data_IF_429712012848
#
_entry.id   IF_429712012848
#
_cell.length_a   1.000
_cell.length_b   1.000
_cell.length_c   1.000
_cell.angle_alpha   90.00
_cell.angle_beta   90.00
_cell.angle_gamma   90.00
#
_symmetry.space_group_name_H-M   'P 1'
#
loop_
_entity.id
_entity.type
_entity.pdbx_description
1 polymer ?
#
# COMPACT_ATOMS: atom_id res chain seq x y z
N UNK A 1 21.08 -27.41 -2.97
CA UNK A 1 20.12 -26.55 -2.52
C UNK A 1 18.41 -26.88 -1.56
N UNK A 2 18.64 -28.16 -1.26
CA UNK A 2 17.75 -28.73 -0.58
C UNK A 2 18.41 -28.79 1.28
N UNK A 3 19.49 -27.64 1.31
CA UNK A 3 19.84 -27.70 3.05
C UNK A 3 19.12 -26.04 3.98
N UNK A 4 18.86 -25.49 3.44
CA UNK A 4 18.76 -24.36 3.41
C UNK A 4 16.56 -23.95 4.15
N UNK A 5 16.17 -25.12 3.57
CA UNK A 5 14.58 -25.31 4.40
C UNK A 5 14.67 -26.07 5.78
N UNK A 6 15.69 -25.67 6.14
CA UNK A 6 15.57 -26.75 7.56
C UNK A 6 15.95 -25.80 8.95
N UNK A 7 16.74 -24.28 8.63
CA UNK A 7 16.74 -23.77 9.83
C UNK A 7 16.11 -22.75 9.97
N UNK A 8 14.64 -22.27 9.12
CA UNK A 8 13.85 -21.59 9.86
C UNK A 8 12.53 -21.85 9.93
N UNK A 9 12.47 -23.03 10.78
CA UNK A 9 11.05 -24.21 11.17
C UNK A 9 11.03 -23.12 12.59
N UNK A 10 11.74 -22.79 13.29
CA UNK A 10 11.84 -22.17 14.68
C UNK A 10 11.98 -20.43 14.76
N UNK A 11 11.38 -19.72 13.72
CA UNK A 11 10.71 -18.27 13.93
C UNK A 11 9.71 -18.59 14.58
N UNK A 12 9.75 -17.31 16.01
CA UNK A 12 8.91 -17.43 16.98
C UNK A 12 8.13 -15.97 17.34
N UNK A 13 6.97 -15.76 17.70
CA UNK A 13 6.89 -14.68 18.20
C UNK A 13 6.04 -14.77 19.05
N UNK A 14 6.56 -13.55 19.91
CA UNK A 14 5.92 -13.00 21.27
C UNK A 14 5.36 -11.85 21.14
N UNK A 15 3.97 -11.06 21.45
CA UNK A 15 3.62 -9.97 21.68
C UNK A 15 4.06 -9.37 23.13
N UNK A 16 4.75 -8.27 23.00
CA UNK A 16 4.98 -7.25 24.13
C UNK A 16 3.58 -6.55 25.01
N UNK A 17 2.59 -5.93 23.79
CA UNK A 17 1.96 -4.96 24.14
C UNK A 17 0.75 -4.80 22.85
N UNK A 18 -0.54 -4.47 23.24
CA UNK A 18 -1.36 -4.15 22.17
C UNK A 18 -2.40 -2.98 23.13
N UNK A 19 -2.12 -1.55 22.12
CA UNK A 19 -2.68 -0.65 22.78
C UNK A 19 -3.38 0.17 21.98
N UNK A 20 -4.62 0.73 21.89
CA UNK A 20 -5.26 1.72 21.12
C UNK A 20 -4.25 3.28 20.94
N UNK A 21 -4.56 3.87 20.50
CA UNK A 21 -3.67 4.98 19.81
C UNK A 21 -4.76 5.95 19.79
N UNK A 22 -5.26 7.44 20.76
CA UNK A 22 -6.10 8.16 20.14
C UNK A 22 -5.36 9.39 19.54
N UNK A 23 -6.28 10.03 18.89
CA UNK A 23 -5.76 11.32 18.55
C UNK A 23 -4.99 12.45 19.82
N UNK A 24 -4.05 13.22 19.85
CA UNK A 24 -3.56 13.71 21.32
C UNK A 24 -4.23 14.65 21.68
N UNK A 25 -5.50 15.60 20.81
CA UNK A 25 -6.32 16.34 21.12
C UNK A 25 -8.12 15.80 19.95
N UNK A 26 -8.68 16.17 21.17
CA UNK A 26 -10.37 15.28 20.85
C UNK A 26 -10.46 16.34 19.23
N UNK A 27 -11.27 15.46 18.11
CA UNK A 27 -11.30 15.46 17.07
C UNK A 27 -12.67 16.39 17.43
N UNK A 28 -12.60 18.00 16.59
CA UNK A 28 -13.94 18.68 17.08
C UNK A 28 -14.95 18.64 16.35
N UNK A 29 -16.30 19.07 17.15
CA UNK A 29 -17.59 18.45 16.73
C UNK A 29 -18.04 18.44 15.47
N UNK A 30 -17.33 19.70 14.39
CA UNK A 30 -17.53 19.96 13.36
C UNK A 30 -16.95 19.28 12.27
N UNK A 31 -16.13 18.21 12.93
CA UNK A 31 -14.97 17.33 11.95
C UNK A 31 -15.43 15.84 12.84
N UNK A 32 -16.31 15.81 13.76
CA UNK A 32 -16.77 14.03 13.96
C UNK A 32 -17.15 13.41 12.95
N UNK A 33 -17.84 13.68 11.92
CA UNK A 33 -17.96 13.19 10.42
C UNK A 33 -17.26 13.17 9.39
N UNK A 34 -17.07 12.15 8.35
CA UNK A 34 -16.31 12.26 7.46
C UNK A 34 -17.08 11.76 6.60
N UNK A 35 -17.49 12.45 5.22
CA UNK A 35 -18.30 11.36 4.06
C UNK A 35 -16.69 11.50 3.13
N UNK A 36 -16.93 9.92 2.91
CA UNK A 36 -16.03 9.90 1.42
C UNK A 36 -16.36 10.29 0.39
N UNK A 37 -15.59 10.69 -0.84
CA UNK A 37 -15.77 11.14 -1.76
C UNK A 37 -16.48 10.38 -2.68
N UNK A 38 -16.85 10.92 -3.99
CA UNK A 38 -16.92 10.01 -5.29
C UNK A 38 -16.18 8.90 -5.83
N UNK A 39 -14.71 9.42 -5.58
CA UNK A 39 -13.70 8.73 -5.82
C UNK A 39 -13.15 7.70 -4.98
N UNK A 40 -13.28 8.16 -3.77
CA UNK A 40 -13.45 6.87 -2.53
C UNK A 40 -14.16 5.96 -2.34
N UNK A 41 -15.47 6.26 -2.87
CA UNK A 41 -16.67 5.27 -2.92
C UNK A 41 -16.55 4.39 -4.28
N UNK A 42 -15.76 4.50 -5.06
CA UNK A 42 -15.53 3.98 -6.35
C UNK A 42 -14.50 3.29 -6.70
N UNK A 43 -13.33 3.44 -5.18
CA UNK A 43 -11.96 2.13 -4.99
C UNK A 43 -12.73 0.98 -4.39
N UNK A 44 -12.18 0.48 -5.03
CA UNK A 44 -12.75 -1.34 -4.13
C UNK A 44 -11.90 -1.28 -2.71
N UNK A 45 -13.01 -1.74 -1.34
CA UNK A 45 -12.21 -1.32 -0.13
C UNK A 45 -11.00 -2.44 -0.16
N UNK A 46 -9.95 -1.84 0.49
CA UNK A 46 -8.39 -3.30 0.27
C UNK A 46 -8.23 -2.89 1.87
N UNK A 47 -7.07 -3.57 2.36
CA UNK A 47 -6.47 -3.08 3.42
C UNK A 47 -5.03 -3.11 2.61
N UNK A 48 -4.64 -1.92 2.79
CA UNK A 48 -3.22 -1.75 2.11
C UNK A 48 -2.11 -1.66 3.23
N UNK A 49 -0.97 -2.68 3.16
CA UNK A 49 -0.16 -2.87 4.20
C UNK A 49 1.44 -3.02 3.70
N UNK A 50 1.98 -1.86 4.63
CA UNK A 50 2.96 -1.22 4.43
C UNK A 50 3.93 -1.49 5.50
N UNK A 51 5.11 -2.36 4.92
CA UNK A 51 6.48 -2.61 5.82
C UNK A 51 7.74 -1.72 6.32
N UNK A 52 7.91 -1.28 6.98
CA UNK A 52 8.71 -0.21 7.10
C UNK A 52 9.68 -1.15 7.54
N UNK A 53 11.28 -1.23 7.54
CA UNK A 53 12.30 -1.73 8.54
C UNK A 53 12.95 -0.98 8.64
N UNK A 54 13.73 -0.80 9.49
CA UNK A 54 15.00 -0.34 10.19
C UNK A 54 16.21 -1.15 10.60
N UNK A 55 17.63 -0.65 10.40
CA UNK A 55 18.16 -1.49 11.27
C UNK A 55 18.38 -0.60 12.87
N UNK A 56 17.72 -1.13 13.65
CA UNK A 56 17.97 -0.56 15.14
C UNK A 56 19.71 -0.33 15.59
N UNK A 57 19.82 1.49 16.04
CA UNK A 57 21.22 1.89 16.49
C UNK A 57 20.69 1.93 17.73
N UNK A 58 19.52 2.86 17.97
CA UNK A 58 19.60 3.27 19.21
C UNK A 58 18.14 3.34 19.96
N UNK A 59 16.55 2.90 19.48
CA UNK A 59 15.62 3.19 20.07
C UNK A 59 14.59 2.13 20.73
N UNK A 60 14.62 1.37 21.98
CA UNK A 60 13.62 0.42 22.13
C UNK A 60 12.85 1.76 23.47
N UNK A 61 12.00 2.42 22.57
CA UNK A 61 10.98 3.11 23.16
C UNK A 61 9.64 3.29 21.90
N UNK A 62 8.50 2.29 22.59
CA UNK A 62 7.72 2.45 21.86
C UNK A 62 6.53 3.66 22.49
N UNK A 63 6.43 4.04 23.19
CA UNK A 63 6.05 5.51 24.15
C UNK A 63 6.57 6.49 23.34
N UNK A 64 7.75 6.47 22.63
CA UNK A 64 7.66 7.71 21.72
C UNK A 64 7.05 7.45 20.41
N UNK A 65 6.92 6.40 20.13
CA UNK A 65 6.53 5.93 18.91
C UNK A 65 5.07 6.60 19.10
N UNK A 66 4.14 6.14 19.96
CA UNK A 66 3.03 6.39 20.43
C UNK A 66 2.39 7.90 20.50
N UNK A 67 2.95 8.58 21.48
CA UNK A 67 3.19 9.77 21.39
C UNK A 67 3.18 10.56 20.46
N UNK A 68 4.04 10.27 19.35
CA UNK A 68 3.69 11.04 17.92
C UNK A 68 2.92 10.47 17.11
N UNK A 69 2.35 9.38 17.10
CA UNK A 69 1.51 8.18 16.14
C UNK A 69 -0.12 9.47 16.72
N UNK A 70 -0.02 9.78 18.49
CA UNK A 70 -1.17 10.03 19.15
C UNK A 70 -1.16 11.66 18.62
N UNK A 71 -0.30 12.68 18.21
CA UNK A 71 -0.22 13.88 17.76
C UNK A 71 -0.23 13.91 16.18
N UNK A 72 0.23 12.95 15.50
CA UNK A 72 -0.57 12.62 14.17
C UNK A 72 -1.88 12.41 13.55
N UNK A 73 -2.27 11.41 14.44
CA UNK A 73 -3.69 11.59 14.52
C UNK A 73 -4.41 12.75 14.52
N UNK A 74 -4.28 13.59 15.23
CA UNK A 74 -4.89 14.66 15.35
C UNK A 74 -5.09 15.62 13.94
N UNK A 75 -3.94 15.39 13.12
CA UNK A 75 -4.05 15.63 11.44
C UNK A 75 -4.59 14.93 11.13
N UNK A 76 -4.50 13.88 11.47
CA UNK A 76 -5.25 12.84 10.59
C UNK A 76 -6.56 12.23 11.54
N UNK A 77 -7.07 12.70 11.57
CA UNK A 77 -8.18 11.95 12.27
C UNK A 77 -9.21 11.23 11.61
N UNK A 78 -9.90 11.18 10.85
CA UNK A 78 -10.24 10.23 10.07
C UNK A 78 -9.80 8.50 10.27
N UNK A 79 -8.17 8.48 10.18
CA UNK A 79 -7.67 7.22 10.76
C UNK A 79 -8.08 6.77 12.08
N UNK A 80 -8.27 7.76 13.12
CA UNK A 80 -8.85 7.30 14.48
C UNK A 80 -10.44 7.07 14.21
N UNK A 81 -11.36 7.34 13.09
CA UNK A 81 -12.50 6.56 13.38
C UNK A 81 -12.83 5.24 13.02
N UNK A 82 -14.20 5.19 13.00
CA UNK A 82 -14.91 4.00 11.76
C UNK A 82 -15.62 3.73 11.11
N UNK A 83 -15.94 2.90 9.87
CA UNK A 83 -16.95 3.39 8.66
C UNK A 83 -17.74 2.97 9.54
N UNK A 84 -19.05 3.51 8.68
CA UNK A 84 -20.21 3.23 8.98
C UNK A 84 -21.10 2.27 8.70
N UNK A 85 -21.66 1.96 8.63
CA UNK A 85 -22.71 0.74 7.66
C UNK A 85 -22.65 1.32 6.87
N UNK A 86 -23.13 2.49 6.07
CA UNK A 86 -23.91 2.75 5.13
C UNK A 86 -22.51 2.74 4.29
N UNK A 87 -21.33 2.28 4.84
CA UNK A 87 -19.70 2.29 3.95
C UNK A 87 -19.50 3.85 3.57
N UNK A 88 -19.86 4.82 3.54
CA UNK A 88 -19.69 5.45 2.60
C UNK A 88 -19.52 6.99 3.86
N UNK A 89 -19.50 6.84 5.16
CA UNK A 89 -18.88 7.92 6.21
C UNK A 89 -18.54 7.55 7.03
N UNK A 90 -17.51 8.12 7.58
CA UNK A 90 -16.94 7.60 8.61
C UNK A 90 -17.02 8.48 9.53
N UNK A 91 -17.16 7.96 11.14
CA UNK A 91 -16.95 8.20 12.47
C UNK A 91 -16.00 8.65 12.87
N UNK A 92 -15.37 9.61 12.93
CA UNK A 92 -14.54 10.07 13.64
C UNK A 92 -14.64 10.24 15.36
N UNK A 93 -14.90 9.85 15.93
CA UNK A 93 -15.44 9.46 17.47
C UNK A 93 -13.95 9.39 18.44
N UNK A 94 -12.85 9.65 18.06
CA UNK A 94 -11.57 9.03 18.42
C UNK A 94 -11.27 8.04 18.63
N UNK A 95 -12.10 6.90 18.14
CA UNK A 95 -11.99 5.95 18.26
C UNK A 95 -10.35 5.06 18.68
N UNK A 96 -9.74 5.68 18.20
CA UNK A 96 -8.16 5.18 17.46
C UNK A 96 -7.85 4.31 16.96
N UNK A 97 -7.04 3.65 16.83
CA UNK A 97 -5.73 3.10 15.97
C UNK A 97 -4.76 1.99 16.84
N UNK A 98 -4.96 0.53 16.63
CA UNK A 98 -4.81 -0.38 16.92
C UNK A 98 -3.23 -0.32 16.97
N UNK A 99 -2.24 -0.29 18.10
CA UNK A 99 -0.71 -0.03 18.11
C UNK A 99 -0.60 -1.36 18.74
N UNK A 100 0.77 -2.33 17.96
CA UNK A 100 1.13 -3.52 18.99
C UNK A 100 2.44 -3.96 18.42
N UNK A 101 2.90 -4.23 20.15
CA UNK A 101 4.08 -4.46 20.39
C UNK A 101 4.66 -5.69 20.27
N UNK A 102 5.94 -6.47 19.49
CA UNK A 102 6.33 -7.33 19.41
C UNK A 102 7.52 -8.02 19.25
N UNK A 103 8.29 -8.87 19.78
CA UNK A 103 9.62 -9.34 19.75
C UNK A 103 10.32 -10.44 19.20
N UNK A 104 11.16 -10.30 17.79
CA UNK A 104 11.50 -11.52 17.27
C UNK A 104 12.21 -12.17 17.58
N UNK A 105 12.10 -13.60 17.42
CA UNK A 105 12.58 -14.81 18.29
C UNK A 105 13.15 -15.85 17.38
N UNK A 106 14.78 -15.89 16.70
CA UNK A 106 15.19 -16.80 15.74
C UNK A 106 15.09 -16.30 14.45
N UNK A 107 14.98 -15.26 14.05
CA UNK A 107 15.23 -14.54 13.07
C UNK A 107 16.07 -13.13 13.17
N UNK A 108 17.28 -13.01 12.07
CA UNK A 108 18.05 -11.90 12.21
C UNK A 108 17.29 -10.95 11.01
N UNK A 109 17.19 -9.54 11.29
CA UNK A 109 16.64 -8.56 10.08
C UNK A 109 17.31 -8.74 9.05
N UNK A 110 18.75 -8.85 8.64
CA UNK A 110 19.81 -9.27 7.77
C UNK A 110 19.60 -10.33 7.11
N UNK A 111 18.90 -11.51 7.85
CA UNK A 111 18.15 -12.82 7.02
C UNK A 111 16.99 -12.48 6.03
N UNK A 112 16.20 -11.82 6.66
CA UNK A 112 14.67 -11.07 6.42
C UNK A 112 15.28 -10.56 4.84
N UNK A 113 16.34 -9.47 4.73
CA UNK A 113 16.80 -8.91 3.79
C UNK A 113 17.35 -9.48 2.52
N UNK A 114 17.96 -10.82 3.30
CA UNK A 114 18.63 -11.38 1.92
C UNK A 114 17.68 -12.48 0.99
N UNK A 115 16.32 -13.18 1.69
CA UNK A 115 15.32 -13.95 1.49
C UNK A 115 13.87 -13.03 1.56
N UNK A 116 13.17 -11.94 1.58
CA UNK A 116 11.68 -11.67 2.03
C UNK A 116 10.97 -13.05 1.67
N UNK A 117 10.46 -13.91 2.40
CA UNK A 117 9.62 -14.87 1.86
C UNK A 117 8.44 -14.30 2.22
N UNK A 118 7.06 -14.63 1.59
CA UNK A 118 5.80 -14.46 1.51
C UNK A 118 5.57 -14.83 3.35
N UNK A 119 5.96 -16.41 3.36
CA UNK A 119 5.49 -16.64 4.88
C UNK A 119 6.10 -15.74 6.30
N UNK A 120 7.30 -15.17 5.92
CA UNK A 120 8.17 -14.29 7.02
C UNK A 120 7.60 -13.19 6.98
N UNK A 121 6.73 -12.68 5.78
CA UNK A 121 6.18 -11.13 5.87
C UNK A 121 5.05 -11.30 6.32
N UNK A 122 4.26 -12.82 5.67
CA UNK A 122 2.61 -12.61 6.62
C UNK A 122 3.01 -12.50 8.02
N UNK A 123 3.88 -12.96 9.03
CA UNK A 123 4.56 -13.09 10.62
C UNK A 123 4.23 -11.45 10.60
N UNK A 124 3.80 -10.45 9.71
CA UNK A 124 4.47 -9.19 10.04
C UNK A 124 3.09 -7.62 10.62
N UNK A 125 1.86 -8.84 9.51
CA UNK A 125 0.53 -7.81 9.85
C UNK A 125 -0.58 -8.24 11.07
N UNK A 126 -1.09 -7.65 11.77
CA UNK A 126 -1.23 -7.80 12.55
C UNK A 126 -2.82 -8.29 12.69
N UNK A 127 -3.26 -9.67 13.40
CA UNK A 127 -4.34 -10.53 13.53
C UNK A 127 -5.51 -9.51 12.83
N UNK A 128 -5.94 -10.54 11.30
CA UNK A 128 -7.37 -9.87 10.74
C UNK A 128 -7.24 -8.95 9.86
N UNK A 129 -6.21 -8.70 9.58
CA UNK A 129 -5.62 -7.14 8.92
C UNK A 129 -5.08 -7.28 7.21
N UNK A 130 -5.15 -8.53 7.22
CA UNK A 130 -4.06 -8.94 6.19
C UNK A 130 -4.76 -10.21 5.98
N UNK A 131 -5.87 -10.90 4.94
CA UNK A 131 -6.10 -11.97 4.89
C UNK A 131 -6.18 -12.86 5.81
N UNK A 132 -7.23 -13.15 6.36
CA UNK A 132 -8.11 -14.17 7.38
C UNK A 132 -6.65 -15.16 7.99
N UNK A 133 -6.73 -15.21 9.31
CA UNK A 133 -5.58 -16.09 9.82
C UNK A 133 -3.83 -16.04 9.84
N UNK A 134 -3.33 -15.11 10.54
CA UNK A 134 -2.02 -14.80 10.25
C UNK A 134 -1.83 -14.47 12.07
N UNK A 135 -0.52 -15.24 12.49
CA UNK A 135 0.10 -15.30 13.39
C UNK A 135 1.05 -14.24 13.79
N UNK A 136 1.48 -13.65 14.68
CA UNK A 136 2.46 -12.06 13.95
C UNK A 136 3.42 -11.64 15.08
N UNK A 137 4.52 -11.60 14.86
CA UNK A 137 5.49 -10.72 14.83
C UNK A 137 6.70 -10.90 14.65
N UNK A 138 7.56 -9.40 14.38
CA UNK A 138 7.87 -9.19 15.56
C UNK A 138 8.74 -7.45 15.73
N UNK A 139 9.81 -7.26 16.77
CA UNK A 139 10.10 -5.61 17.10
C UNK A 139 10.31 -4.73 16.16
N UNK A 140 9.45 -4.41 15.46
CA UNK A 140 9.33 -3.52 14.03
C UNK A 140 8.13 -2.50 14.18
N UNK A 141 8.29 -1.22 13.80
CA UNK A 141 7.58 -0.56 13.66
C UNK A 141 6.84 -1.07 12.43
N UNK A 142 5.84 -1.71 12.49
CA UNK A 142 5.04 -2.14 11.73
C UNK A 142 3.73 -0.85 11.62
N UNK A 143 3.79 -0.07 10.99
CA UNK A 143 2.87 0.91 10.28
C UNK A 143 1.71 0.18 9.68
N UNK A 144 1.17 -0.44 10.42
CA UNK A 144 -0.09 -0.80 9.61
C UNK A 144 -1.28 0.02 9.89
N UNK A 145 -1.68 1.08 8.94
CA UNK A 145 -3.43 1.91 8.85
C UNK A 145 -3.83 0.96 7.76
N UNK A 146 -5.29 1.08 8.49
CA UNK A 146 -6.31 0.59 7.41
C UNK A 146 -6.35 1.85 6.67
N UNK A 147 -6.13 1.81 5.20
CA UNK A 147 -6.72 2.97 4.48
C UNK A 147 -7.70 2.60 3.45
N UNK A 148 -8.68 3.85 3.65
CA UNK A 148 -9.70 3.34 3.01
C UNK A 148 -9.52 3.99 1.75
N UNK A 149 -8.53 4.89 1.60
CA UNK A 149 -7.90 5.68 0.74
C UNK A 149 -6.70 5.41 0.00
N UNK A 150 -5.92 6.07 -1.05
CA UNK A 150 -4.62 5.64 -2.00
C UNK A 150 -3.44 5.63 -1.26
N UNK A 151 -2.60 4.94 -1.93
CA UNK A 151 -1.29 4.79 -1.46
C UNK A 151 -0.48 6.32 -1.20
N UNK A 152 -1.20 7.40 -1.46
CA UNK A 152 -0.58 8.32 -1.64
C UNK A 152 -0.85 9.42 0.05
N UNK A 153 -1.63 9.05 0.13
CA UNK A 153 -2.62 9.27 1.54
C UNK A 153 -1.71 8.66 2.86
N UNK A 154 -1.44 6.69 2.63
CA UNK A 154 -0.92 6.57 3.78
C UNK A 154 0.58 7.18 3.40
N UNK A 155 0.98 6.98 2.55
CA UNK A 155 2.79 7.59 2.32
C UNK A 155 2.60 8.91 2.73
N UNK A 156 1.58 9.97 2.82
CA UNK A 156 1.26 10.76 3.66
C UNK A 156 1.81 11.00 4.93
N UNK A 157 0.46 10.29 5.90
CA UNK A 157 0.57 9.71 6.63
C UNK A 157 2.10 9.35 7.73
N UNK A 158 2.39 8.65 6.83
CA UNK A 158 3.85 8.21 7.21
C UNK A 158 5.24 9.49 7.35
N UNK A 159 4.95 9.62 6.59
CA UNK A 159 6.02 11.11 6.19
C UNK A 159 5.65 11.95 7.09
N UNK A 160 4.76 12.67 7.59
CA UNK A 160 4.09 13.57 8.03
C UNK A 160 4.06 12.87 10.22
N UNK A 161 4.24 11.82 9.98
CA UNK A 161 4.49 10.91 11.17
C UNK A 161 5.82 11.18 12.47
N UNK A 162 6.69 10.72 10.33
CA UNK A 162 8.35 10.31 10.99
C UNK A 162 8.68 12.16 10.90
N UNK A 163 8.24 12.96 10.17
CA UNK A 163 8.84 14.36 10.46
C UNK A 163 8.31 14.93 11.91
N UNK A 164 7.06 14.81 12.46
CA UNK A 164 6.82 15.16 13.81
C UNK A 164 7.64 14.15 14.96
N UNK A 165 7.99 13.09 14.77
CA UNK A 165 8.75 12.25 15.35
C UNK A 165 10.06 13.01 15.25
N UNK A 166 10.67 13.94 14.25
CA UNK A 166 11.72 14.57 14.20
C UNK A 166 11.44 16.11 14.66
N UNK A 167 10.78 16.54 15.19
CA UNK A 167 10.17 17.72 15.79
C UNK A 167 10.07 18.87 14.61
N UNK A 168 9.91 18.59 13.10
CA UNK A 168 8.84 19.06 11.96
C UNK A 168 7.79 19.71 12.06
N UNK A 169 7.62 20.99 12.17
CA UNK A 169 6.50 21.34 12.07
C UNK A 169 5.99 21.63 10.79
N UNK A 170 4.74 20.45 10.15
CA UNK A 170 4.39 20.65 8.66
C UNK A 170 2.99 21.51 8.96
N UNK A 171 2.22 21.70 7.99
CA UNK A 171 1.16 22.34 8.05
C UNK A 171 0.08 21.13 8.30
N UNK A 172 -1.50 21.31 8.85
CA UNK A 172 -2.43 20.39 8.67
C UNK A 172 -2.55 19.83 7.19
N UNK A 173 -2.92 18.32 7.44
CA UNK A 173 -2.85 18.19 5.64
C UNK A 173 -4.33 18.84 5.70
N UNK A 174 -4.83 19.12 4.15
CA UNK A 174 -5.76 19.40 4.03
C UNK A 174 -7.12 18.28 3.11
N UNK A 175 -7.58 17.49 3.75
CA UNK A 175 -8.67 16.58 3.39
C UNK A 175 -9.40 17.01 2.24
N UNK A 176 -9.55 16.90 1.31
CA UNK A 176 -10.34 16.96 -0.40
C UNK A 176 -11.29 16.60 -0.63
N UNK A 177 -11.58 15.46 0.28
CA UNK A 177 -12.82 14.74 0.44
C UNK A 177 -14.12 15.57 0.07
N UNK A 178 -14.07 16.60 1.05
CA UNK A 178 -14.92 17.57 0.76
C UNK A 178 -15.00 18.49 -0.23
N UNK A 179 -14.46 18.66 -1.61
CA UNK A 179 -13.97 19.25 -2.78
C UNK A 179 -14.53 17.95 -3.51
N UNK A 180 -14.23 17.03 -3.19
CA UNK A 180 -15.56 15.97 -4.46
C UNK A 180 -16.82 15.58 -3.69
N UNK A 181 -18.25 15.73 -4.64
CA UNK A 181 -19.17 15.58 -3.73
C UNK A 181 -19.57 14.10 -3.79
N UNK A 182 -19.58 13.57 -2.26
CA UNK A 182 -20.17 11.87 -2.40
C UNK A 182 -21.90 12.06 -3.22
N UNK A 183 -21.55 10.91 -4.01
CA UNK A 183 -23.20 10.61 -4.61
C UNK A 183 -23.51 9.26 -3.47
N UNK A 184 -24.65 9.18 -3.72
CA UNK A 184 -25.63 8.11 -3.12
C UNK A 184 -25.89 7.28 -4.36
N UNK A 185 -24.94 6.08 -4.32
CA UNK A 185 -24.78 4.98 -5.86
C UNK A 185 -25.67 4.03 -5.95
N UNK A 186 -26.18 4.18 -4.64
CA UNK A 186 -27.22 2.93 -4.40
C UNK A 186 -26.85 1.50 -4.82
N UNK A 187 -25.40 1.65 -4.87
CA UNK A 187 -24.57 0.64 -4.50
C UNK A 187 -23.21 0.62 -3.51
N UNK A 188 -22.67 -0.48 -3.19
CA UNK A 188 -21.60 -0.60 -2.45
C UNK A 188 -20.34 -0.95 -3.34
N UNK A 189 -18.84 -0.64 -3.10
CA UNK A 189 -18.19 -1.19 -3.87
C UNK A 189 -17.77 -2.84 -3.32
N UNK A 190 -17.58 -3.60 -3.54
CA UNK A 190 -16.71 -5.09 -2.86
C UNK A 190 -15.89 -4.80 -2.24
N UNK A 191 -15.44 -5.23 -1.11
CA UNK A 191 -14.04 -5.80 -0.82
C UNK A 191 -13.54 -6.57 -1.69
N UNK A 192 -12.28 -6.44 -1.66
CA UNK A 192 -11.28 -7.80 -2.84
C UNK A 192 -11.26 -8.62 -1.76
N UNK A 193 -11.94 -9.78 -2.03
CA UNK A 193 -11.39 -11.33 -1.74
C UNK A 193 -10.72 -11.83 -1.96
N UNK A 194 -9.62 -12.31 -2.11
CA UNK A 194 -8.60 -12.80 -2.33
C UNK A 194 -9.08 -14.80 -1.73
N UNK A 195 -9.10 -15.37 -3.03
CA UNK A 195 -9.62 -16.94 -3.42
C UNK A 195 -7.97 -17.72 -2.51
N UNK A 196 -8.57 -18.13 -1.54
CA UNK A 196 -7.07 -19.05 -0.87
C UNK A 196 -7.38 -20.69 -0.95
N UNK A 197 -8.07 -20.82 -1.66
CA UNK A 197 -8.18 -22.01 -2.43
C UNK A 197 -6.87 -22.63 -3.35
N UNK A 198 -6.36 -21.45 -4.02
CA UNK A 198 -5.22 -21.83 -4.91
C UNK A 198 -3.96 -21.50 -3.65
N UNK A 199 -2.87 -22.11 -3.79
CA UNK A 199 -1.25 -21.77 -3.39
C UNK A 199 -0.20 -20.34 -4.40
N UNK A 200 -0.70 -18.99 -3.96
CA UNK A 200 -0.37 -18.22 -4.80
C UNK A 200 1.38 -17.89 -4.16
N UNK A 201 2.28 -17.77 -4.53
CA UNK A 201 3.73 -17.49 -4.48
C UNK A 201 3.76 -15.80 -4.38
N UNK A 202 4.39 -15.02 -3.95
CA UNK A 202 4.94 -13.79 -4.15
C UNK A 202 6.70 -13.75 -4.16
N UNK A 203 6.86 -13.02 -5.40
CA UNK A 203 8.02 -13.05 -5.61
C UNK A 203 8.63 -11.78 -5.94
N UNK A 204 9.42 -10.81 -5.57
CA UNK A 204 10.37 -9.94 -5.65
C UNK A 204 11.45 -10.04 -7.18
N UNK A 205 10.85 -9.30 -8.09
CA UNK A 205 11.86 -8.63 -8.89
C UNK A 205 12.72 -7.26 -8.89
N UNK A 206 13.61 -7.40 -9.06
CA UNK A 206 15.00 -6.17 -9.10
C UNK A 206 15.37 -5.84 -10.35
N UNK A 207 15.10 -4.41 -10.65
CA UNK A 207 15.28 -4.48 -12.18
C UNK A 207 16.92 -3.12 -11.71
N UNK A 208 17.88 -3.17 -11.68
CA UNK A 208 19.06 -2.09 -11.47
C UNK A 208 19.54 -1.42 -12.71
N UNK A 209 20.47 -0.35 -12.51
CA UNK A 209 20.36 0.90 -13.25
C UNK A 209 20.60 0.31 -14.24
N UNK A 210 21.60 -0.63 -14.74
CA UNK A 210 22.13 -1.56 -15.69
C UNK A 210 21.51 -2.10 -16.35
N UNK A 211 20.45 -3.11 -16.14
CA UNK A 211 19.11 -3.45 -16.88
C UNK A 211 18.35 -2.57 -17.29
N UNK A 212 17.62 -1.54 -16.76
CA UNK A 212 17.04 -0.49 -17.25
C UNK A 212 18.08 0.39 -18.26
N UNK A 213 19.05 0.74 -18.14
CA UNK A 213 19.31 1.44 -19.18
C UNK A 213 19.44 0.46 -20.20
N UNK A 214 19.77 -0.65 -20.49
CA UNK A 214 19.75 -2.51 -21.32
C UNK A 214 17.91 -2.25 -21.85
N UNK A 215 17.05 -1.70 -21.72
CA UNK A 215 15.98 -1.87 -21.51
C UNK A 215 15.37 -0.46 -22.25
N UNK A 216 16.05 0.40 -22.28
CA UNK A 216 16.43 1.81 -22.60
C UNK A 216 16.40 1.60 -24.10
N UNK A 217 17.26 1.24 -24.45
CA UNK A 217 18.23 0.97 -25.39
C UNK A 217 17.66 0.16 -26.74
N UNK A 218 16.96 -1.27 -26.27
CA UNK A 218 15.95 -2.03 -26.63
C UNK A 218 14.81 -1.25 -27.37
N UNK A 219 14.39 -0.35 -26.99
CA UNK A 219 12.63 0.51 -27.73
C UNK A 219 13.49 1.61 -27.94
N UNK A 220 14.76 1.92 -28.04
CA UNK A 220 15.18 3.13 -28.60
C UNK A 220 14.54 3.07 -30.44
N UNK A 221 14.61 4.10 -30.81
CA UNK A 221 13.66 4.34 -32.28
C UNK A 221 11.92 4.34 -31.76
N UNK A 222 11.62 3.45 -31.44
CA UNK A 222 10.34 3.05 -30.52
C UNK A 222 9.54 4.22 -30.34
N UNK A 223 9.88 4.68 -28.96
CA UNK A 223 10.03 5.72 -27.96
C UNK A 223 10.74 6.81 -27.67
N UNK A 224 10.52 7.46 -27.95
CA UNK A 224 11.73 8.88 -27.65
C UNK A 224 12.07 8.92 -26.29
N UNK A 225 11.11 8.95 -25.35
CA UNK A 225 12.03 9.29 -23.65
C UNK A 225 11.04 8.42 -22.83
N UNK A 226 11.13 7.17 -23.05
CA UNK A 226 10.67 6.04 -22.14
C UNK A 226 10.47 6.44 -20.59
N UNK A 227 10.14 6.28 -19.88
CA UNK A 227 10.19 6.36 -17.97
C UNK A 227 10.90 5.15 -17.79
N UNK A 228 11.37 5.12 -16.46
CA UNK A 228 11.58 3.65 -16.11
C UNK A 228 10.24 2.76 -15.36
N UNK A 229 9.30 3.62 -14.82
CA UNK A 229 7.81 2.46 -14.99
C UNK A 229 7.23 1.90 -16.03
N UNK A 230 7.27 2.56 -17.17
CA UNK A 230 6.39 2.20 -18.56
C UNK A 230 7.29 0.85 -18.71
N UNK A 231 8.75 1.20 -18.94
CA UNK A 231 9.35 -0.09 -19.49
C UNK A 231 9.30 -0.99 -18.35
N UNK A 232 9.29 -1.29 -16.95
CA UNK A 232 9.20 -2.41 -16.01
C UNK A 232 7.87 -2.95 -16.51
N UNK A 233 6.62 -1.87 -16.13
CA UNK A 233 5.16 -2.35 -16.31
C UNK A 233 5.12 -3.33 -17.79
N UNK A 234 5.84 -2.53 -18.97
CA UNK A 234 5.97 -3.68 -20.22
C UNK A 234 6.22 -4.74 -20.45
N UNK A 235 7.20 -5.06 -19.42
CA UNK A 235 7.92 -6.32 -19.35
C UNK A 235 7.55 -7.30 -18.89
N UNK A 236 7.06 -6.77 -17.45
CA UNK A 236 5.94 -7.60 -16.74
C UNK A 236 4.41 -7.89 -17.34
N UNK A 237 4.30 -7.08 -18.06
CA UNK A 237 2.67 -7.42 -18.77
C UNK A 237 3.21 -8.79 -19.51
N UNK A 238 4.21 -8.00 -20.51
CA UNK A 238 4.59 -9.43 -21.42
C UNK A 238 4.89 -10.55 -21.30
N UNK A 239 5.56 -10.60 -19.78
CA UNK A 239 5.91 -12.20 -19.46
C UNK A 239 4.69 -12.68 -18.79
N UNK A 240 3.82 -12.08 -17.96
CA UNK A 240 2.60 -12.38 -17.48
C UNK A 240 1.47 -12.63 -19.17
N UNK A 241 1.13 -12.19 -19.99
CA UNK A 241 0.83 -12.87 -21.16
C UNK A 241 1.30 -13.82 -22.09
N UNK A 242 2.38 -14.36 -21.85
CA UNK A 242 3.07 -15.08 -22.34
C UNK A 242 2.96 -16.40 -21.31
N UNK A 243 3.06 -15.84 -20.25
CA UNK A 243 3.37 -17.23 -19.45
C UNK A 243 1.81 -17.67 -19.31
N UNK A 244 0.80 -16.82 -19.48
CA UNK A 244 -0.62 -17.51 -19.87
C UNK A 244 -1.17 -18.32 -21.27
N UNK A 245 -0.40 -17.80 -22.25
CA UNK A 245 -0.89 -18.45 -23.26
C UNK A 245 0.20 -19.64 -23.26
N UNK A 246 1.31 -20.28 -22.42
CA UNK A 246 2.11 -21.13 -22.82
C UNK A 246 1.29 -22.26 -22.15
N UNK A 247 0.44 -22.13 -20.80
CA UNK A 247 -0.53 -22.28 -20.13
C UNK A 247 -1.48 -22.48 -20.75
N UNK A 248 -2.31 -22.07 -21.50
CA UNK A 248 -3.68 -22.04 -21.72
C UNK A 248 -3.86 -22.78 -23.04
N UNK A 249 -2.28 -22.67 -23.89
CA UNK A 249 -2.28 -22.97 -25.68
C UNK A 249 -3.08 -22.26 -26.57
N UNK A 250 -3.58 -21.32 -26.20
CA UNK A 250 -3.77 -20.08 -27.17
C UNK A 250 -3.65 -18.29 -26.40
N UNK A 251 -3.63 -17.31 -27.62
CA UNK A 251 -3.75 -15.98 -27.09
C UNK A 251 -5.29 -16.26 -26.40
N UNK A 252 -5.48 -14.99 -25.26
CA UNK A 252 -6.76 -14.74 -25.02
C UNK A 252 -6.78 -13.15 -24.62
N UNK A 253 -7.52 -11.96 -24.72
CA UNK A 253 -7.81 -10.58 -24.89
C UNK A 253 -7.09 -10.65 -23.63
N UNK A 254 -6.28 -9.49 -23.54
CA UNK A 254 -5.39 -9.18 -22.24
C UNK A 254 -5.72 -7.57 -21.91
N UNK A 255 -5.78 -7.37 -20.27
CA UNK A 255 -6.36 -6.16 -20.28
C UNK A 255 -4.74 -5.93 -19.08
N UNK A 256 -4.25 -4.77 -18.93
CA UNK A 256 -3.33 -4.35 -18.37
C UNK A 256 -4.28 -3.11 -17.81
N UNK A 257 -4.20 -3.18 -16.50
CA UNK A 257 -5.01 -1.62 -15.66
C UNK A 257 -3.91 -1.21 -14.83
N UNK A 258 -3.68 -0.42 -14.31
CA UNK A 258 -2.70 0.99 -13.98
C UNK A 258 -3.30 1.94 -13.23
N UNK A 259 -2.96 2.03 -12.12
CA UNK A 259 -3.76 2.92 -11.28
C UNK A 259 -2.80 4.45 -11.50
N UNK A 260 -2.86 4.97 -11.17
CA UNK A 260 -2.58 6.58 -11.79
C UNK A 260 -2.67 7.76 -10.98
N UNK A 261 -2.17 8.30 -10.29
CA UNK A 261 -2.02 9.93 -9.10
C UNK A 261 -2.76 10.60 -10.29
N UNK A 262 -4.03 11.00 -10.02
CA UNK A 262 -4.69 12.19 -10.59
C UNK A 262 -4.71 14.01 -10.79
N UNK A 263 -4.05 13.45 -9.23
CA UNK A 263 -3.72 15.11 -8.09
C UNK A 263 -2.98 15.94 -9.01
N UNK A 264 -1.72 15.43 -9.19
CA UNK A 264 -0.86 16.45 -10.40
C UNK A 264 -1.97 16.62 -11.97
N UNK A 265 -3.21 16.04 -12.32
CA UNK A 265 -3.27 16.29 -13.37
C UNK A 265 -4.58 17.07 -13.62
N UNK A 266 -5.35 18.03 -12.63
CA UNK A 266 -6.56 18.16 -12.47
C UNK A 266 -6.16 20.04 -12.62
N UNK A 267 -6.41 20.69 -13.60
CA UNK A 267 -6.59 22.24 -13.95
C UNK A 267 -6.23 23.26 -13.12
N UNK A 268 -6.62 23.20 -11.76
CA UNK A 268 -6.35 23.48 -10.52
C UNK A 268 -4.96 23.42 -9.77
N UNK A 269 -4.26 23.46 -9.45
CA UNK A 269 -3.21 22.72 -8.82
C UNK A 269 -3.78 23.09 -7.65
N UNK A 270 -3.87 22.26 -6.98
CA UNK A 270 -4.62 21.76 -5.46
C UNK A 270 -2.78 21.79 -4.49
N UNK A 271 -3.51 22.74 -3.21
CA UNK A 271 -2.10 22.26 -2.76
C UNK A 271 -1.01 21.13 -2.07
N UNK A 272 0.01 21.51 -2.41
CA UNK A 272 0.95 20.06 -1.88
C UNK A 272 0.92 19.72 -0.75
N UNK A 273 0.02 20.22 0.32
CA UNK A 273 -0.16 19.33 1.50
C UNK A 273 -1.75 18.71 1.75
N UNK A 274 -2.20 18.75 0.13
CA UNK A 274 -4.03 18.13 0.33
C UNK A 274 -3.79 16.63 0.01
N UNK A 275 -4.66 15.80 0.98
CA UNK A 275 -4.76 14.60 1.02
C UNK A 275 -6.19 13.92 0.67
N UNK A 276 -6.35 13.00 0.06
CA UNK A 276 -7.62 11.92 -0.18
C UNK A 276 -7.46 10.95 -1.31
N UNK A 277 -8.55 10.39 -2.15
CA UNK A 277 -8.41 9.37 -2.85
C UNK A 277 -8.51 9.99 -4.25
N UNK A 278 -7.56 10.44 -4.95
CA UNK A 278 -7.34 11.11 -6.38
C UNK A 278 -6.67 9.89 -7.29
N UNK A 279 -7.09 8.74 -7.03
CA UNK A 279 -6.64 7.10 -8.00
C UNK A 279 -7.74 7.46 -8.84
N UNK A 280 -6.81 7.04 -10.14
CA UNK A 280 -7.90 6.56 -11.37
C UNK A 280 -7.06 5.30 -12.06
N UNK A 281 -7.65 4.64 -12.90
CA UNK A 281 -7.21 3.71 -13.86
C UNK A 281 -7.15 4.38 -15.17
N UNK A 282 -6.22 4.01 -16.03
CA UNK A 282 -6.51 3.80 -17.56
C UNK A 282 -6.07 1.96 -18.08
N UNK A 283 -6.94 1.71 -18.96
CA UNK A 283 -6.70 0.19 -19.08
C UNK A 283 -5.90 0.42 -20.84
N UNK A 284 -5.41 -0.52 -20.97
CA UNK A 284 -4.71 -1.22 -22.34
C UNK A 284 -5.14 -2.20 -22.61
N UNK A 285 -5.97 -2.54 -23.54
CA UNK A 285 -6.24 -4.05 -24.11
C UNK A 285 -5.82 -4.28 -24.96
N UNK A 286 -5.39 -5.35 -25.30
CA UNK A 286 -4.98 -6.28 -26.34
C UNK A 286 -5.55 -7.65 -27.26
N UNK A 287 -5.95 -7.36 -27.77
CA UNK A 287 -7.06 -8.83 -28.63
C UNK A 287 -5.89 -9.39 -29.62
N UNK A 288 -4.60 -9.07 -29.94
CA UNK A 288 -3.72 -9.92 -30.97
C UNK A 288 -2.95 -9.84 -30.35
N UNK A 289 -1.58 -11.13 -30.24
CA UNK A 289 -0.58 -12.03 -29.96
C UNK A 289 0.35 -10.96 -29.86
N UNK A 290 0.93 -10.26 -31.55
CA UNK A 290 1.10 -9.56 -32.17
C UNK A 290 1.43 -8.45 -31.47
N UNK A 291 0.66 -7.67 -31.12
CA UNK A 291 0.74 -6.42 -30.17
C UNK A 291 2.00 -6.48 -28.89
N UNK A 292 1.77 -7.43 -28.34
CA UNK A 292 2.88 -8.02 -27.44
C UNK A 292 3.46 -8.18 -27.05
N UNK A 293 4.32 -9.20 -28.35
CA UNK A 293 5.40 -9.67 -28.87
C UNK A 293 6.64 -8.94 -29.07
N UNK A 294 6.74 -7.62 -29.82
CA UNK A 294 7.42 -6.56 -29.49
C UNK A 294 7.30 -5.69 -28.47
N UNK A 295 8.52 -5.27 -27.83
CA UNK A 295 8.61 -4.51 -26.41
C UNK A 295 8.78 -3.10 -26.80
N UNK A 296 9.30 -2.56 -28.26
CA UNK A 296 9.58 -1.09 -28.56
C UNK A 296 7.27 -0.59 -28.97
N UNK A 297 7.12 -1.77 -29.31
CA UNK A 297 5.38 -1.40 -29.67
C UNK A 297 4.47 -1.60 -28.11
N UNK A 298 4.93 -2.15 -27.22
CA UNK A 298 4.21 -1.80 -25.76
C UNK A 298 4.66 -0.98 -24.92
N UNK A 299 5.74 -0.58 -25.00
CA UNK A 299 6.23 0.65 -23.93
C UNK A 299 5.06 1.36 -24.21
N UNK A 300 4.72 2.20 -23.31
CA UNK A 300 3.44 3.48 -23.08
C UNK A 300 3.74 4.57 -23.31
#
# INVERSE_FOLDING_TARGET
MYTACRKYMASSMEIISKEIIKPSSPTPNNLKTFKLSLLDQLTLHSHTAILLLYKSQHINNSDILNFFLSKTLTKYYPFAGRLEKDGITVDCGDHGVVFVEAKILGCRLSEFHAYPRYETQRLLYPEGFLWKDSCIGHMFLVAQAISFEDGCMMAAFLNDWAATAHGEVRPPPMILAASIPSLDLGYMMPDIVINKAKTCVTKRFVFGAQKIGLLKQSVSGFVETPTKGELITTVLYRCVVTSSMEKMGCFTNSNLIELVNMWRRFATQLSDNSIGNFSWYYTISKNDESQIMNLGKLVL
#
